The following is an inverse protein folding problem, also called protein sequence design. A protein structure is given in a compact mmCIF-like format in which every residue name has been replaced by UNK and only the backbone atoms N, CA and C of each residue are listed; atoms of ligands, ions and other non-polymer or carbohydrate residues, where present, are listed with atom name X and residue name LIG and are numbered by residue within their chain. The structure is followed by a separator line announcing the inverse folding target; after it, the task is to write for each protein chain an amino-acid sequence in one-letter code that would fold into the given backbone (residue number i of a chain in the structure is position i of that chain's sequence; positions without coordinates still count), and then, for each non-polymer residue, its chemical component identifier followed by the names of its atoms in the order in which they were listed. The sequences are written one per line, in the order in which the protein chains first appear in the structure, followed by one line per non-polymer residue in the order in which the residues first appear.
data_IF_992826190182
#
_entry.id   IF_992826190182
#
_cell.length_a   1.000
_cell.length_b   1.000
_cell.length_c   1.000
_cell.angle_alpha   90.00
_cell.angle_beta   90.00
_cell.angle_gamma   90.00
#
_symmetry.space_group_name_H-M   'P 1'
#
loop_
_entity.id
_entity.type
_entity.pdbx_description
1 polymer ?
#
# COMPACT_ATOMS: atom_id res chain seq x y z
N UNK A 1 3.98 1.51 8.52
CA UNK A 1 3.53 0.45 8.81
C UNK A 1 3.08 0.32 10.29
N UNK A 2 2.39 0.51 11.30
CA UNK A 2 1.70 0.33 12.30
C UNK A 2 0.98 -0.08 12.85
N UNK A 3 0.69 -0.85 13.76
CA UNK A 3 -0.17 -1.99 14.76
C UNK A 3 -1.35 -0.85 14.99
N UNK A 4 -2.47 -1.69 14.70
CA UNK A 4 -3.74 -1.01 14.95
C UNK A 4 -4.51 -1.81 16.14
N UNK A 5 -5.38 -1.24 16.87
CA UNK A 5 -6.18 -1.26 18.47
C UNK A 5 -6.01 -2.79 18.03
N UNK A 6 -6.90 -3.39 16.81
CA UNK A 6 -7.44 -4.97 16.87
C UNK A 6 -5.72 -5.77 16.63
N UNK A 7 -4.58 -5.40 16.81
CA UNK A 7 -3.41 -5.47 16.66
C UNK A 7 -3.41 -6.32 15.06
N UNK A 8 -3.66 -5.76 14.29
CA UNK A 8 -3.28 -5.97 12.83
C UNK A 8 -2.16 -4.75 12.36
N UNK A 9 -1.45 -5.63 11.36
CA UNK A 9 -0.56 -4.31 10.31
C UNK A 9 -1.05 -3.99 9.53
N UNK A 10 -1.48 -2.63 9.60
CA UNK A 10 -1.33 -1.79 8.41
C UNK A 10 -0.24 -1.23 8.15
N UNK A 11 -0.55 -1.37 6.44
CA UNK A 11 0.81 -1.09 5.46
C UNK A 11 0.16 0.10 4.55
N UNK A 12 1.01 1.09 4.24
CA UNK A 12 0.55 2.29 3.00
C UNK A 12 1.73 2.46 2.13
N UNK A 13 1.13 2.74 0.73
CA UNK A 13 2.55 2.81 -0.29
C UNK A 13 2.20 4.26 -0.30
N UNK A 14 3.15 5.21 0.39
CA UNK A 14 3.39 6.47 -0.04
C UNK A 14 3.75 6.91 -1.59
N UNK A 15 3.90 5.90 -2.06
CA UNK A 15 4.44 6.04 -4.14
C UNK A 15 2.83 6.27 -4.32
N UNK A 16 1.78 6.02 -4.01
CA UNK A 16 0.52 5.63 -4.66
C UNK A 16 -0.36 6.30 -2.91
N UNK A 17 -0.52 7.43 -3.42
CA UNK A 17 -1.66 8.24 -2.48
C UNK A 17 -3.11 7.44 -2.71
N UNK A 18 -2.89 6.73 -1.32
CA UNK A 18 -4.39 5.88 -0.72
C UNK A 18 -4.41 4.43 -0.95
N UNK A 19 -3.32 4.25 -1.52
CA UNK A 19 -3.02 2.68 -1.41
C UNK A 19 -2.66 2.48 -0.33
N UNK A 20 -3.78 2.24 0.51
CA UNK A 20 -3.55 0.68 2.16
C UNK A 20 -3.62 -0.11 2.54
N UNK A 21 -3.24 -1.22 3.00
CA UNK A 21 -3.53 -2.30 2.89
C UNK A 21 -3.37 -3.19 4.64
N UNK A 22 -4.25 -4.06 5.06
CA UNK A 22 -4.01 -4.47 6.19
C UNK A 22 -3.96 -6.11 6.30
N UNK A 23 -3.24 -6.25 7.35
CA UNK A 23 -3.01 -7.75 7.57
C UNK A 23 -3.26 -8.16 8.85
N UNK A 24 -3.17 -9.40 9.22
CA UNK A 24 -2.88 -9.90 10.70
C UNK A 24 -1.52 -10.25 11.35
N UNK A 25 -0.54 -10.49 9.85
CA UNK A 25 0.87 -10.27 10.43
C UNK A 25 1.58 -9.19 9.14
N UNK A 26 2.79 -9.26 9.36
CA UNK A 26 3.31 -7.84 8.79
C UNK A 26 3.40 -8.75 7.55
N UNK A 27 3.87 -9.85 7.35
CA UNK A 27 3.46 -10.70 5.44
C UNK A 27 2.70 -10.69 4.76
N UNK A 28 1.54 -11.16 5.98
CA UNK A 28 0.03 -10.51 4.80
C UNK A 28 -0.06 -9.44 4.92
N UNK A 29 -0.04 -8.09 6.05
CA UNK A 29 -0.24 -7.27 5.17
C UNK A 29 0.83 -6.54 3.72
N UNK A 30 2.05 -6.93 3.81
CA UNK A 30 3.19 -6.59 2.64
C UNK A 30 2.23 -7.37 0.97
N UNK A 31 1.58 -8.85 1.49
CA UNK A 31 1.38 -9.48 0.59
C UNK A 31 -0.09 -8.76 0.06
N UNK A 32 -0.67 -8.40 0.77
CA UNK A 32 -2.26 -7.55 0.43
C UNK A 32 -2.24 -6.14 -0.06
N UNK A 33 -0.62 -5.51 0.43
CA UNK A 33 -0.34 -4.30 -0.58
C UNK A 33 0.22 -4.37 -2.20
N UNK A 34 0.91 -5.69 -1.99
CA UNK A 34 1.55 -5.78 -3.23
C UNK A 34 0.38 -5.80 -4.22
N UNK A 35 -0.48 -7.05 -3.78
CA UNK A 35 -1.81 -7.20 -4.72
C UNK A 35 -2.36 -5.46 -5.00
N UNK A 36 -3.03 -4.90 -4.24
CA UNK A 36 -3.01 -3.59 -4.07
C UNK A 36 -2.70 -2.78 -5.11
N UNK A 37 -1.38 -2.80 -5.38
CA UNK A 37 -0.60 -1.79 -5.56
C UNK A 37 -0.63 -2.72 -7.52
N UNK A 38 -0.55 -4.02 -7.81
CA UNK A 38 -0.47 -4.49 -9.02
C UNK A 38 -2.18 -4.18 -9.42
N UNK A 39 -3.26 -4.47 -8.98
CA UNK A 39 -4.09 -3.92 -9.35
C UNK A 39 -4.55 -2.32 -9.64
N UNK A 40 -3.70 -1.68 -8.46
CA UNK A 40 -3.62 -0.31 -9.02
C UNK A 40 -3.11 -0.12 -10.69
N UNK A 41 -2.24 -0.30 -10.91
CA UNK A 41 -1.21 0.13 -11.88
C UNK A 41 -2.15 -0.92 -13.47
N UNK A 42 -2.93 -1.95 -13.38
CA UNK A 42 -3.76 -2.57 -13.56
C UNK A 42 -5.02 -1.97 -14.11
N UNK A 43 -5.55 -1.11 -13.10
CA UNK A 43 -6.45 0.17 -13.57
C UNK A 43 -6.10 1.35 -14.13
N UNK A 44 -4.56 1.76 -14.17
CA UNK A 44 -4.24 2.94 -14.50
C UNK A 44 -3.81 2.28 -15.96
N UNK A 45 -3.47 1.29 -16.33
CA UNK A 45 -3.14 0.43 -17.85
C UNK A 45 -4.51 1.03 -18.94
N UNK A 46 -5.71 0.11 -17.80
CA UNK A 46 -6.80 0.03 -18.43
C UNK A 46 -7.50 1.90 -19.06
N UNK A 47 -7.49 2.55 -17.80
CA UNK A 47 -7.68 4.06 -18.49
C UNK A 47 -6.48 4.86 -19.13
N UNK A 48 -5.28 4.20 -19.52
CA UNK A 48 -4.66 4.91 -19.86
C UNK A 48 -3.68 5.92 -19.50
N UNK A 49 -4.07 5.90 -18.15
CA UNK A 49 -2.90 6.92 -17.41
C UNK A 49 -1.21 6.65 -16.92
N UNK A 50 -0.74 7.42 -16.94
CA UNK A 50 0.76 7.28 -16.80
C UNK A 50 0.54 6.55 -15.44
N UNK A 51 1.45 5.62 -14.80
CA UNK A 51 1.86 5.28 -13.62
C UNK A 51 2.68 5.75 -13.16
N UNK A 52 2.20 6.78 -11.37
CA UNK A 52 3.57 7.26 -11.36
C UNK A 52 4.32 6.96 -10.96
N UNK A 53 6.08 7.14 -10.70
CA UNK A 53 7.20 6.52 -10.60
C UNK A 53 7.53 6.34 -9.11
N UNK A 54 7.88 5.56 -8.80
CA UNK A 54 8.37 5.16 -7.57
C UNK A 54 9.19 5.38 -6.45
N UNK A 55 8.38 6.68 -5.81
CA UNK A 55 9.24 7.10 -4.93
C UNK A 55 8.55 6.90 -3.67
N UNK A 56 9.82 6.10 -3.42
CA UNK A 56 9.80 4.68 -1.64
C UNK A 56 9.91 6.35 -0.78
N UNK A 57 9.35 6.79 -0.09
CA UNK A 57 9.15 7.82 0.83
C UNK A 57 8.20 7.22 2.13
N UNK A 58 9.14 5.94 2.79
CA UNK A 58 8.52 5.65 3.52
C UNK A 58 8.02 6.51 4.34
N UNK A 59 6.81 7.20 4.41
CA UNK A 59 6.35 7.92 6.35
C UNK A 59 6.19 6.69 6.99
N UNK A 60 6.44 6.53 8.22
CA UNK A 60 6.32 5.63 9.32
C UNK A 60 5.66 7.21 9.88
N UNK A 61 4.38 7.27 9.51
CA UNK A 61 3.09 7.85 10.98
C UNK A 61 3.20 7.52 11.72
N UNK A 62 3.80 8.25 12.93
CA UNK A 62 3.67 7.90 14.14
C UNK A 62 2.34 8.96 14.65
N UNK A 63 1.90 8.14 14.87
CA UNK A 63 0.48 9.02 15.89
C UNK A 63 0.65 7.74 16.75
#
# INVERSE_FOLDING_TARGET
MYRDEDGCWVVECPSLKGCISQGKTKQEALSNIKEAIAGYIAALQEDGLPVPEDNFETFLVLV
#
